data_IF_883948582923
#
_entry.id   IF_883948582923
#
_cell.length_a   1.000
_cell.length_b   1.000
_cell.length_c   1.000
_cell.angle_alpha   90.00
_cell.angle_beta   90.00
_cell.angle_gamma   90.00
#
_symmetry.space_group_name_H-M   'P 1'
#
loop_
_entity.id
_entity.type
_entity.pdbx_description
1 polymer ?
#
# COMPACT_ATOMS: atom_id res chain seq x y z
N UNK A 1 2.73 -13.88 13.74
CA UNK A 1 3.98 -13.94 13.34
C UNK A 1 3.88 -11.66 12.60
N UNK A 2 4.63 -10.96 13.49
CA UNK A 2 4.80 -9.44 13.54
C UNK A 2 6.01 -9.32 11.78
N UNK A 3 5.04 -9.38 10.64
CA UNK A 3 6.11 -8.85 9.66
C UNK A 3 5.86 -7.54 9.53
N UNK A 4 7.25 -7.05 9.01
CA UNK A 4 7.38 -5.90 8.81
C UNK A 4 7.78 -5.68 7.01
N UNK A 5 7.60 -4.04 6.92
CA UNK A 5 7.61 -3.73 5.16
C UNK A 5 8.79 -4.68 4.93
N UNK A 6 9.83 -5.09 5.52
CA UNK A 6 11.14 -5.05 4.91
C UNK A 6 11.25 -6.99 4.52
N UNK A 7 10.13 -7.54 5.09
CA UNK A 7 9.86 -8.90 4.56
C UNK A 7 9.06 -9.26 3.29
N UNK A 8 8.74 -8.21 2.95
CA UNK A 8 7.63 -8.50 1.05
C UNK A 8 8.28 -9.18 0.26
N UNK A 9 9.86 -9.59 0.45
CA UNK A 9 10.23 -10.38 -0.92
C UNK A 9 9.47 -12.29 -0.09
N UNK A 10 9.79 -12.26 0.87
CA UNK A 10 9.33 -13.66 1.44
C UNK A 10 7.63 -13.99 1.45
N UNK A 11 7.24 -12.83 1.04
CA UNK A 11 5.48 -12.86 0.91
C UNK A 11 5.46 -12.84 -0.38
N UNK A 12 6.28 -12.15 -1.47
CA UNK A 12 6.08 -12.50 -2.53
C UNK A 12 6.57 -13.66 -2.98
N UNK A 13 7.62 -14.46 -2.50
CA UNK A 13 7.55 -15.81 -2.60
C UNK A 13 6.66 -16.53 -2.62
N UNK A 14 5.34 -16.55 -1.61
CA UNK A 14 4.17 -16.98 -1.52
C UNK A 14 3.01 -16.72 -2.25
N UNK A 15 2.94 -16.01 -2.46
CA UNK A 15 2.04 -15.21 -3.96
C UNK A 15 2.40 -15.30 -5.36
N UNK A 16 3.55 -15.08 -5.51
CA UNK A 16 4.36 -14.64 -7.51
C UNK A 16 3.91 -16.05 -8.21
N UNK A 17 3.00 -16.88 -7.60
CA UNK A 17 2.49 -18.15 -8.41
C UNK A 17 0.60 -18.05 -8.50
N UNK A 18 0.15 -17.08 -8.06
CA UNK A 18 -1.03 -16.78 -7.40
C UNK A 18 -1.71 -15.98 -9.38
N UNK A 19 -2.83 -16.94 -10.02
CA UNK A 19 -2.54 -16.44 -11.25
C UNK A 19 -3.46 -15.49 -11.42
N UNK A 20 -4.23 -14.43 -12.99
CA UNK A 20 -4.69 -13.28 -12.73
C UNK A 20 -4.14 -11.87 -12.40
N UNK A 21 -2.91 -12.28 -11.34
CA UNK A 21 -2.17 -10.81 -11.18
C UNK A 21 -1.03 -10.82 -12.12
N UNK A 22 -0.30 -9.22 -12.26
CA UNK A 22 0.55 -9.45 -13.09
C UNK A 22 2.09 -9.18 -11.83
N UNK A 23 3.36 -8.69 -11.96
CA UNK A 23 3.99 -9.27 -11.68
C UNK A 23 4.27 -7.52 -10.45
N UNK A 24 3.77 -6.42 -10.93
CA UNK A 24 3.50 -4.91 -10.24
C UNK A 24 2.82 -5.17 -9.75
N UNK A 25 1.67 -6.06 -9.73
CA UNK A 25 0.40 -5.93 -8.93
C UNK A 25 0.99 -6.85 -7.76
N UNK A 26 1.55 -8.27 -7.93
CA UNK A 26 2.08 -9.17 -7.03
C UNK A 26 3.01 -8.54 -5.84
N UNK A 27 3.88 -7.66 -6.60
CA UNK A 27 5.04 -7.26 -5.62
C UNK A 27 4.14 -5.67 -4.45
N UNK A 28 3.10 -5.28 -5.08
CA UNK A 28 2.20 -4.28 -4.38
C UNK A 28 1.64 -5.13 -3.27
N UNK A 29 0.98 -6.33 -3.57
CA UNK A 29 0.32 -7.04 -2.83
C UNK A 29 1.31 -7.70 -1.41
N UNK A 30 2.39 -7.89 -2.07
CA UNK A 30 3.68 -8.47 -1.28
C UNK A 30 3.95 -7.45 -0.30
N UNK A 31 3.89 -5.93 -0.38
CA UNK A 31 4.39 -5.22 0.65
C UNK A 31 3.34 -4.64 1.46
N UNK A 32 2.15 -4.96 0.93
CA UNK A 32 0.95 -4.33 1.81
C UNK A 32 0.61 -5.51 2.52
N UNK A 33 0.92 -6.58 2.14
CA UNK A 33 0.16 -7.73 3.31
C UNK A 33 1.80 -7.86 4.31
N UNK A 34 2.99 -8.06 3.84
CA UNK A 34 4.13 -7.67 4.86
C UNK A 34 4.54 -6.45 5.88
N UNK A 35 3.40 -5.27 5.66
CA UNK A 35 3.37 -4.27 6.20
C UNK A 35 2.90 -4.06 7.83
N UNK A 36 2.70 -4.13 8.45
CA UNK A 36 2.62 -4.04 9.77
C UNK A 36 1.19 -2.76 9.61
N UNK A 37 0.24 -2.53 10.95
CA UNK A 37 -0.77 -1.68 10.33
C UNK A 37 -0.20 0.04 10.43
N UNK A 38 1.04 -0.02 11.13
CA UNK A 38 1.51 1.63 11.23
C UNK A 38 2.39 1.62 9.53
N UNK A 39 3.15 0.78 9.30
CA UNK A 39 3.82 0.77 8.11
C UNK A 39 2.94 1.32 7.21
N UNK A 40 1.97 0.08 7.18
CA UNK A 40 0.43 0.44 5.69
C UNK A 40 -0.34 2.07 5.73
N UNK A 41 -0.42 1.88 7.22
CA UNK A 41 -0.99 3.54 7.42
C UNK A 41 -0.26 4.20 6.51
N UNK A 42 1.59 4.57 7.10
CA UNK A 42 1.76 5.40 6.69
C UNK A 42 1.87 5.40 5.08
N UNK A 43 2.32 4.08 4.28
CA UNK A 43 2.30 4.36 2.62
C UNK A 43 0.64 4.64 2.21
N UNK A 44 -0.35 4.51 2.58
CA UNK A 44 -1.62 5.29 2.72
C UNK A 44 -1.81 6.76 2.66
N UNK A 45 -1.22 6.92 3.85
CA UNK A 45 -0.48 8.65 3.99
C UNK A 45 0.06 8.86 2.76
N UNK A 46 1.41 8.56 1.99
CA UNK A 46 2.08 8.69 1.38
C UNK A 46 1.46 8.43 -0.09
N UNK A 47 0.42 7.52 -0.52
CA UNK A 47 -0.16 8.02 -1.37
C UNK A 47 -1.31 8.53 -1.80
N UNK A 48 -2.30 9.22 -0.26
CA UNK A 48 -3.02 10.19 -0.48
C UNK A 48 -2.01 11.46 -0.70
N UNK A 49 -1.23 11.82 -0.41
CA UNK A 49 -0.48 12.96 -0.83
C UNK A 49 0.02 13.09 -2.18
N UNK A 50 0.71 12.24 -2.73
CA UNK A 50 0.82 12.47 -3.84
C UNK A 50 -0.28 12.34 -4.86
N UNK A 51 -1.58 12.07 -4.14
CA UNK A 51 -2.64 12.69 -4.75
C UNK A 51 -3.33 13.64 -4.65
N UNK A 52 -2.58 14.80 -3.63
CA UNK A 52 -3.05 15.95 -3.70
C UNK A 52 -4.38 15.79 -2.76
N UNK A 53 -4.65 14.58 -2.03
CA UNK A 53 -5.54 14.14 -1.12
C UNK A 53 -5.56 14.32 0.23
N UNK A 54 -4.32 14.64 0.91
CA UNK A 54 -3.90 14.95 2.12
C UNK A 54 -3.89 16.70 2.47
N UNK A 55 -4.18 17.05 3.16
CA UNK A 55 -3.97 18.00 4.19
C UNK A 55 -5.68 19.32 3.88
N UNK A 56 -5.31 20.27 4.20
CA UNK A 56 -6.21 21.16 4.36
C UNK A 56 -7.29 21.54 2.83
N UNK A 57 -6.08 21.57 2.18
CA UNK A 57 -6.44 21.93 0.63
C UNK A 57 -7.37 20.71 -0.26
N UNK A 58 -7.36 19.32 0.37
CA UNK A 58 -7.80 18.03 -0.24
C UNK A 58 -9.23 18.04 0.36
N UNK A 59 -9.49 18.66 1.88
CA UNK A 59 -10.92 18.92 2.12
C UNK A 59 -11.76 19.27 1.78
N UNK A 60 -11.10 20.89 0.47
CA UNK A 60 -11.83 21.90 -0.02
C UNK A 60 -12.33 20.80 -1.33
N UNK A 61 -11.72 19.97 -2.02
CA UNK A 61 -11.08 19.76 -3.28
C UNK A 61 -12.48 18.53 -3.47
N UNK A 62 -12.82 17.30 -2.33
CA UNK A 62 -14.09 16.46 -2.26
C UNK A 62 -14.91 16.97 -1.12
N UNK A 63 -14.69 17.56 -0.74
CA UNK A 63 -15.84 18.36 0.04
C UNK A 63 -16.96 19.36 -0.40
N UNK A 64 -16.68 19.65 -1.37
CA UNK A 64 -17.43 20.72 -2.36
C UNK A 64 -18.51 19.82 -3.37
N UNK A 65 -19.25 19.66 -2.21
CA UNK A 65 -21.13 19.58 -3.05
C UNK A 65 -21.39 21.26 -3.71
#
# INVERSE_FOLDING_TARGET
MKTTLKDWPKVYQKIKDVPGLDEHEKILFARSLAATPDERWQMNETYLRSLGCWGRSALKRFGSK
#
